data_IF_077324392383
#
_entry.id   IF_077324392383
#
_cell.length_a   1.000
_cell.length_b   1.000
_cell.length_c   1.000
_cell.angle_alpha   90.00
_cell.angle_beta   90.00
_cell.angle_gamma   90.00
#
_symmetry.space_group_name_H-M   'P 1'
#
loop_
_entity.id
_entity.type
_entity.pdbx_description
1 polymer ?
#
# COMPACT_ATOMS: atom_id res chain seq x y z
N UNK A 1 -10.20 3.87 -27.54
CA UNK A 1 -10.54 2.74 -26.29
C UNK A 1 -9.09 2.03 -25.73
N UNK A 2 -9.25 2.80 -24.44
CA UNK A 2 -7.84 2.58 -23.75
C UNK A 2 -6.13 2.19 -24.48
N UNK A 3 -5.54 3.51 -24.24
CA UNK A 3 -4.11 3.60 -24.63
C UNK A 3 -3.35 3.53 -23.17
N UNK A 4 -3.85 3.50 -22.22
CA UNK A 4 -3.38 3.07 -20.55
C UNK A 4 -2.78 1.98 -20.37
N UNK A 5 -1.63 2.21 -20.02
CA UNK A 5 -0.94 1.18 -19.01
C UNK A 5 -1.13 1.42 -17.52
N UNK A 6 -1.83 -0.01 -16.65
CA UNK A 6 -2.37 -0.08 -15.18
C UNK A 6 -1.26 -0.76 -14.61
N UNK A 7 -0.78 -0.26 -13.93
CA UNK A 7 -0.29 -1.11 -12.61
C UNK A 7 -0.63 -0.88 -11.23
N UNK A 8 -1.16 -1.44 -10.59
CA UNK A 8 -1.60 -2.14 -9.24
C UNK A 8 -0.35 -2.80 -9.05
N UNK A 9 0.43 -2.74 -7.82
CA UNK A 9 1.24 -3.13 -6.67
C UNK A 9 0.94 -3.13 -5.52
N UNK A 10 0.15 -4.05 -4.89
CA UNK A 10 -0.14 -4.82 -3.69
C UNK A 10 1.14 -5.03 -2.82
N UNK A 11 1.49 -4.41 -1.80
CA UNK A 11 1.62 -4.67 -0.57
C UNK A 11 1.40 -5.37 0.96
N UNK A 12 1.15 -6.72 1.02
CA UNK A 12 0.48 -7.28 2.01
C UNK A 12 1.28 -7.18 3.38
N UNK A 13 0.77 -6.96 4.04
CA UNK A 13 1.68 -6.69 5.64
C UNK A 13 1.31 -7.21 6.51
N UNK A 14 -0.32 -7.60 6.91
CA UNK A 14 -0.28 -7.77 8.75
C UNK A 14 -2.35 -8.12 8.27
N UNK A 15 -2.14 -8.90 9.20
CA UNK A 15 -3.68 -9.08 9.80
C UNK A 15 -4.26 -8.07 10.55
N UNK A 16 -5.74 -7.37 10.90
CA UNK A 16 -6.02 -6.12 11.41
C UNK A 16 -5.63 -6.54 12.75
N UNK A 17 -5.07 -5.36 13.22
CA UNK A 17 -4.19 -5.38 14.58
C UNK A 17 -4.35 -3.66 14.44
N UNK A 18 -4.49 -2.92 15.53
CA UNK A 18 -5.00 -1.62 16.10
C UNK A 18 -3.04 -1.24 15.69
N UNK A 19 -1.70 -1.86 16.09
CA UNK A 19 -0.87 -1.13 16.33
C UNK A 19 -0.24 -1.32 15.23
N UNK A 20 -0.23 -2.65 13.98
CA UNK A 20 0.04 -2.56 12.96
C UNK A 20 -0.71 -1.34 11.87
N UNK A 21 -2.13 -1.66 11.93
CA UNK A 21 -2.76 -0.84 11.12
C UNK A 21 -2.13 1.08 11.29
N UNK A 22 -1.63 1.57 12.65
CA UNK A 22 -1.60 2.80 12.89
C UNK A 22 -0.09 3.06 12.18
N UNK A 23 0.87 2.00 12.39
CA UNK A 23 2.20 1.89 11.32
C UNK A 23 1.99 1.75 10.03
N UNK A 24 1.17 1.23 9.54
CA UNK A 24 0.85 1.04 7.86
C UNK A 24 0.45 2.48 7.89
N UNK A 25 -0.69 2.78 8.32
CA UNK A 25 -1.35 4.61 7.72
C UNK A 25 -0.30 5.44 8.20
N UNK A 26 0.77 5.61 9.64
CA UNK A 26 1.18 6.50 9.04
C UNK A 26 2.78 6.37 8.11
N UNK A 27 2.96 5.33 7.92
CA UNK A 27 3.81 4.92 6.63
C UNK A 27 3.09 5.64 5.13
N UNK A 28 1.97 5.39 5.60
CA UNK A 28 1.01 5.09 3.86
C UNK A 28 0.84 6.81 3.70
N UNK A 29 0.69 7.51 5.24
CA UNK A 29 0.48 9.27 5.12
C UNK A 29 2.05 9.88 4.68
N UNK A 30 3.69 9.68 5.55
CA UNK A 30 4.40 10.02 4.93
C UNK A 30 4.58 9.97 3.79
N UNK A 31 4.78 8.55 3.27
CA UNK A 31 4.95 8.47 2.06
C UNK A 31 3.80 8.64 0.63
N UNK A 32 2.67 9.10 0.60
CA UNK A 32 1.76 9.59 0.19
C UNK A 32 2.42 10.79 -0.72
N UNK A 33 2.59 11.97 0.07
CA UNK A 33 3.24 13.62 -0.36
C UNK A 33 4.55 12.95 -1.26
N UNK A 34 5.39 11.97 -0.68
CA UNK A 34 6.59 11.69 -1.19
C UNK A 34 6.12 10.90 -2.70
N UNK A 35 5.37 9.69 -2.77
CA UNK A 35 5.52 9.31 -3.84
C UNK A 35 4.43 10.05 -4.82
N UNK A 36 3.83 11.42 -4.43
CA UNK A 36 2.94 12.05 -5.54
C UNK A 36 4.06 12.90 -6.34
N UNK A 37 5.14 13.45 -5.61
CA UNK A 37 5.76 14.47 -6.15
C UNK A 37 7.08 13.75 -6.88
N UNK A 38 7.69 12.21 -6.62
CA UNK A 38 8.37 11.85 -7.53
C UNK A 38 8.30 11.26 -8.43
N UNK A 39 6.64 10.20 -8.12
CA UNK A 39 6.33 9.31 -9.36
C UNK A 39 5.62 10.33 -10.57
N UNK A 40 4.47 11.96 -10.10
CA UNK A 40 4.04 12.31 -10.95
C UNK A 40 4.74 13.67 -11.13
N UNK A 41 5.71 14.35 -10.15
CA UNK A 41 5.47 15.79 -10.49
C UNK A 41 6.83 15.72 -11.10
N UNK A 42 8.44 14.56 -10.96
CA UNK A 42 9.30 14.75 -10.88
C UNK A 42 9.15 14.12 -12.65
N UNK A 43 9.12 12.42 -12.09
CA UNK A 43 9.11 11.62 -13.06
C UNK A 43 8.20 11.25 -14.04
N UNK A 44 6.90 12.24 -14.00
CA UNK A 44 5.93 12.17 -14.67
C UNK A 44 5.21 10.89 -15.11
N UNK A 45 5.58 9.84 -14.43
CA UNK A 45 5.00 8.66 -14.80
C UNK A 45 3.36 8.29 -15.68
N UNK A 46 2.77 8.96 -15.24
CA UNK A 46 1.40 9.47 -15.65
C UNK A 46 0.41 9.68 -15.31
N UNK A 47 -0.58 10.29 -15.63
CA UNK A 47 -1.93 10.64 -15.27
C UNK A 47 -2.30 10.88 -13.57
N UNK A 48 -2.80 9.69 -13.59
CA UNK A 48 -2.84 9.02 -12.43
C UNK A 48 -1.66 8.64 -11.59
N UNK A 49 -1.61 8.66 -10.12
CA UNK A 49 -0.36 8.37 -9.16
C UNK A 49 -0.80 8.28 -7.92
N UNK A 50 -1.42 7.19 -7.34
CA UNK A 50 -2.51 7.18 -6.16
C UNK A 50 -1.49 5.77 -5.13
N UNK A 51 -1.05 6.70 -4.41
CA UNK A 51 -0.61 5.07 -3.07
C UNK A 51 -2.10 5.37 -1.94
N UNK A 52 -2.32 4.20 -1.93
CA UNK A 52 -3.74 4.23 -0.81
C UNK A 52 -3.46 2.77 -0.22
N UNK A 53 -4.19 3.02 1.49
CA UNK A 53 -4.18 2.11 2.04
C UNK A 53 -4.98 0.65 1.83
N UNK A 54 -5.16 -0.26 1.62
CA UNK A 54 -5.78 -1.65 1.37
C UNK A 54 -6.22 -2.17 2.72
N UNK A 55 -7.40 -2.86 2.63
CA UNK A 55 -8.10 -3.74 3.52
C UNK A 55 -8.89 -4.34 2.35
N UNK A 56 -8.48 -5.75 2.27
CA UNK A 56 -9.31 -6.86 1.90
C UNK A 56 -9.16 -8.33 3.06
N UNK A 57 -10.86 -7.97 3.23
CA UNK A 57 -11.27 -9.39 4.32
C UNK A 57 -10.21 -9.12 5.00
N UNK A 58 -9.93 -8.00 6.32
CA UNK A 58 -9.12 -7.98 7.42
C UNK A 58 -7.46 -8.10 7.40
N UNK A 59 -6.96 -8.16 5.76
CA UNK A 59 -5.58 -7.98 5.50
C UNK A 59 -5.40 -6.75 4.78
N UNK A 60 -4.21 -6.29 5.87
CA UNK A 60 -4.04 -4.66 5.45
C UNK A 60 -2.68 -4.84 4.71
N UNK A 61 -2.68 -3.71 3.69
CA UNK A 61 -1.82 -3.68 2.62
C UNK A 61 -1.40 -1.98 2.47
N UNK A 62 -0.17 -1.76 1.51
CA UNK A 62 0.14 -0.73 0.58
C UNK A 62 -0.52 -0.85 -0.68
N UNK A 63 -0.82 -0.27 -1.32
CA UNK A 63 -1.03 -0.24 -2.72
C UNK A 63 -0.83 0.95 -3.70
N UNK A 64 0.01 0.85 -4.64
CA UNK A 64 0.16 1.76 -5.57
C UNK A 64 -0.66 1.44 -6.87
N UNK A 65 -1.09 2.52 -7.37
CA UNK A 65 -2.19 2.72 -8.84
C UNK A 65 -1.70 3.90 -9.47
N UNK A 66 -0.76 3.54 -10.55
CA UNK A 66 -0.39 4.34 -11.97
C UNK A 66 -0.97 3.80 -12.96
N UNK A 67 -1.57 4.99 -13.48
CA UNK A 67 -1.75 4.86 -15.55
C UNK A 67 -1.16 5.85 -15.76
N UNK A 68 -0.10 5.59 -16.52
CA UNK A 68 0.45 5.73 -17.84
C UNK A 68 0.31 5.95 -19.58
N UNK A 69 0.48 6.98 -20.20
CA UNK A 69 0.06 6.46 -21.18
C UNK A 69 1.81 6.24 -22.29
N UNK A 70 2.76 6.48 -21.74
CA UNK A 70 3.98 6.69 -21.70
C UNK A 70 4.96 5.39 -22.10
N UNK A 71 4.46 5.20 -20.43
CA UNK A 71 5.57 3.88 -20.07
C UNK A 71 4.84 2.66 -19.67
N UNK A 72 5.70 1.92 -19.96
CA UNK A 72 5.21 0.56 -19.85
C UNK A 72 4.75 -0.19 -18.32
N UNK A 73 4.31 -1.10 -17.88
CA UNK A 73 3.99 -1.45 -16.80
C UNK A 73 5.33 -2.06 -15.63
N UNK A 74 6.36 -2.78 -16.90
CA UNK A 74 7.45 -3.19 -16.40
C UNK A 74 8.40 -2.16 -15.72
N UNK A 75 8.11 -1.06 -16.51
CA UNK A 75 9.13 0.54 -16.34
C UNK A 75 8.88 0.86 -14.91
N UNK A 76 7.49 0.59 -15.12
CA UNK A 76 6.51 1.74 -13.67
C UNK A 76 7.36 0.90 -12.22
N UNK A 77 7.10 -0.48 -12.35
CA UNK A 77 7.40 -1.27 -11.31
C UNK A 77 8.74 -1.20 -11.28
N UNK A 78 9.36 -0.75 -12.03
CA UNK A 78 10.77 -0.52 -11.33
C UNK A 78 11.05 0.74 -10.46
N UNK A 79 10.43 1.88 -11.03
CA UNK A 79 10.30 3.38 -10.27
C UNK A 79 9.66 3.01 -8.84
N UNK A 80 8.51 1.98 -8.96
CA UNK A 80 8.18 2.25 -7.59
C UNK A 80 8.84 1.30 -6.59
N UNK A 81 9.82 0.45 -7.18
CA UNK A 81 10.82 -0.12 -6.07
C UNK A 81 11.95 1.13 -5.83
N UNK A 82 12.41 1.79 -6.92
CA UNK A 82 13.36 3.43 -6.87
C UNK A 82 12.83 3.76 -5.89
N UNK A 83 11.57 4.14 -5.69
CA UNK A 83 10.56 5.36 -5.04
C UNK A 83 10.79 4.62 -3.25
N UNK A 84 10.56 3.13 -3.17
CA UNK A 84 10.74 2.71 -2.11
C UNK A 84 12.35 2.56 -1.13
N UNK A 85 13.35 2.69 -2.01
CA UNK A 85 14.68 2.82 -1.66
C UNK A 85 15.18 4.06 -1.19
N UNK A 86 14.64 5.09 -2.27
CA UNK A 86 14.28 6.59 -2.03
C UNK A 86 13.53 6.68 -0.84
N UNK A 87 12.42 6.33 -0.44
CA UNK A 87 11.26 6.75 0.69
C UNK A 87 12.20 5.85 2.06
N UNK A 88 12.89 5.00 1.72
CA UNK A 88 13.87 4.21 3.07
C UNK A 88 14.66 5.24 3.77
N UNK A 89 15.74 6.28 2.75
CA UNK A 89 16.56 7.52 3.48
C UNK A 89 15.45 8.35 3.90
N UNK A 90 14.93 8.97 3.77
CA UNK A 90 13.80 9.85 3.96
C UNK A 90 12.95 9.08 5.45
N UNK A 91 12.90 8.06 5.69
CA UNK A 91 12.26 7.63 6.59
C UNK A 91 13.51 7.62 7.99
N UNK A 92 14.91 7.33 7.45
CA UNK A 92 15.63 7.00 8.30
C UNK A 92 16.04 8.39 9.09
N UNK A 93 16.53 9.66 8.12
CA UNK A 93 16.56 10.57 8.39
C UNK A 93 15.71 11.78 9.05
N UNK A 94 14.43 11.05 8.87
CA UNK A 94 13.57 12.01 9.54
C UNK A 94 13.22 12.16 11.08
N UNK A 95 13.10 13.54 11.05
CA UNK A 95 13.68 14.72 12.61
C UNK A 95 12.69 13.55 13.26
N UNK A 96 13.17 14.07 15.03
CA UNK A 96 12.08 13.45 15.57
C UNK A 96 10.49 14.55 15.50
N UNK A 97 11.11 15.59 15.68
CA UNK A 97 10.06 16.60 15.09
C UNK A 97 9.21 16.44 14.16
N UNK A 98 9.98 16.03 13.04
CA UNK A 98 9.04 15.74 12.05
C UNK A 98 7.92 14.73 12.22
N UNK A 99 8.16 13.33 13.11
CA UNK A 99 7.67 12.31 13.42
C UNK A 99 6.65 12.42 14.06
N UNK A 100 7.28 13.25 15.11
CA UNK A 100 5.77 14.41 16.49
C UNK A 100 4.86 14.67 15.41
N UNK A 101 5.51 15.72 14.50
CA UNK A 101 4.40 16.31 13.53
C UNK A 101 3.28 15.34 12.64
N UNK A 102 3.66 14.17 12.42
CA UNK A 102 2.92 13.19 11.62
C UNK A 102 2.19 12.31 12.15
N UNK A 103 2.75 12.06 13.82
CA UNK A 103 1.52 11.24 14.43
C UNK A 103 0.83 12.45 15.31
N UNK A 104 0.59 13.25 15.01
CA UNK A 104 -0.18 14.90 15.53
C UNK A 104 -1.29 14.71 14.37
N UNK A 105 -0.43 14.93 12.79
CA UNK A 105 -1.70 14.85 11.82
C UNK A 105 -2.49 13.66 11.58
N UNK A 106 -1.95 12.40 11.95
CA UNK A 106 -2.65 11.20 11.80
C UNK A 106 -3.72 11.22 12.87
N UNK A 107 -3.61 11.55 13.68
CA UNK A 107 -4.25 11.82 15.19
C UNK A 107 -5.58 12.44 14.79
N UNK A 108 -4.84 13.60 13.83
CA UNK A 108 -6.29 14.99 13.75
C UNK A 108 -7.05 14.11 12.63
N UNK A 109 -6.14 13.48 11.82
CA UNK A 109 -7.56 13.08 10.88
C UNK A 109 -8.41 11.86 10.92
N UNK A 110 -7.87 11.01 12.32
CA UNK A 110 -8.59 10.30 13.38
C UNK A 110 -9.71 10.65 13.75
N UNK A 111 -9.42 11.57 14.93
CA UNK A 111 -10.31 12.62 15.60
C UNK A 111 -11.38 13.67 14.98
N UNK A 112 -11.31 13.67 13.68
CA UNK A 112 -12.00 14.36 12.70
C UNK A 112 -13.71 13.95 12.71
N UNK A 113 -14.36 14.76 13.39
CA UNK A 113 -15.89 14.05 13.23
C UNK A 113 -16.49 13.98 11.99
N UNK A 114 -17.80 13.52 12.03
CA UNK A 114 -18.40 12.88 11.02
C UNK A 114 -18.94 14.33 10.00
N UNK A 115 -18.95 14.28 8.49
CA UNK A 115 -19.42 15.88 8.19
C UNK A 115 -20.88 15.54 8.64
N UNK A 116 -21.32 14.31 8.16
CA UNK A 116 -23.12 13.86 7.76
C UNK A 116 -23.08 12.25 8.74
N UNK A 117 -24.61 12.37 8.66
CA UNK A 117 -24.67 11.23 9.23
C UNK A 117 -24.87 10.06 8.25
N UNK A 118 -24.55 9.97 6.98
CA UNK A 118 -23.91 9.16 5.89
C UNK A 118 -22.70 8.26 6.17
N UNK A 119 -21.71 9.40 6.38
CA UNK A 119 -20.35 9.28 6.99
C UNK A 119 -19.94 8.33 8.05
N UNK A 120 -21.19 8.76 9.04
CA UNK A 120 -20.97 8.24 10.32
C UNK A 120 -21.66 6.79 10.62
N UNK A 121 -22.85 6.55 9.49
CA UNK A 121 -23.63 5.33 9.32
C UNK A 121 -22.20 4.10 8.34
N UNK A 122 -21.86 4.79 7.38
CA UNK A 122 -20.90 3.64 6.75
C UNK A 122 -19.56 3.34 7.57
N UNK A 123 -18.99 4.32 8.67
CA UNK A 123 -17.50 4.10 9.64
C UNK A 123 -18.53 3.07 10.40
N UNK A 124 -19.72 3.20 10.96
CA UNK A 124 -20.17 1.76 11.79
C UNK A 124 -20.95 0.56 10.76
N UNK A 125 -21.23 0.79 9.74
CA UNK A 125 -21.26 -0.39 8.90
C UNK A 125 -19.87 -0.88 8.33
N UNK A 126 -19.16 -0.36 8.23
CA UNK A 126 -17.89 -1.28 8.04
C UNK A 126 -17.50 -1.93 8.99
N UNK A 127 -17.34 -1.47 10.24
CA UNK A 127 -17.06 -2.67 11.27
C UNK A 127 -18.04 -3.86 11.41
N UNK A 128 -19.55 -3.83 10.58
CA UNK A 128 -19.97 -4.43 10.95
C UNK A 128 -19.88 -5.56 9.74
N UNK A 129 -19.28 -5.16 8.90
CA UNK A 129 -19.65 -5.96 7.68
C UNK A 129 -18.09 -6.83 7.33
N UNK A 130 -16.85 -5.65 8.40
CA UNK A 130 -15.75 -6.56 8.37
C UNK A 130 -14.76 -7.36 9.11
N UNK A 131 -15.83 -8.02 9.82
CA UNK A 131 -15.61 -9.15 10.92
C UNK A 131 -16.53 -9.73 11.51
N UNK A 132 -16.49 -10.58 12.12
CA UNK A 132 -17.27 -11.30 13.17
C UNK A 132 -17.38 -10.40 14.54
N UNK A 133 -16.28 -9.71 14.63
CA UNK A 133 -16.66 -8.44 15.73
C UNK A 133 -16.45 -7.66 15.61
N UNK A 134 -17.24 -6.24 15.11
CA UNK A 134 -17.24 -5.21 15.00
C UNK A 134 -16.21 -4.31 16.40
N UNK A 135 -15.44 -3.48 16.16
CA UNK A 135 -14.61 -2.56 16.69
C UNK A 135 -14.76 -1.42 16.76
N UNK A 136 -16.11 -0.61 17.09
CA UNK A 136 -16.73 0.57 17.44
C UNK A 136 -15.33 1.10 17.93
N UNK A 137 -14.59 1.52 18.49
CA UNK A 137 -14.04 1.86 19.75
C UNK A 137 -12.80 1.96 18.69
N UNK A 138 -12.50 1.74 17.54
CA UNK A 138 -11.53 1.56 16.53
C UNK A 138 -10.86 3.13 16.69
N UNK A 139 -11.33 3.87 16.76
CA UNK A 139 -10.75 5.52 16.50
C UNK A 139 -10.17 5.44 17.87
N UNK A 140 -10.71 4.81 19.18
CA UNK A 140 -10.22 5.28 20.40
C UNK A 140 -8.93 4.79 20.29
N UNK A 141 -9.06 3.03 19.90
CA UNK A 141 -7.68 2.13 19.91
C UNK A 141 -6.64 2.66 18.93
N UNK A 142 -6.60 3.01 18.02
CA UNK A 142 -5.74 3.23 17.05
C UNK A 142 -5.54 4.76 17.45
N UNK A 143 -6.15 5.62 17.96
CA UNK A 143 -5.60 6.49 19.02
C UNK A 143 -4.36 6.58 20.18
N UNK A 144 -4.87 5.95 20.22
CA UNK A 144 -4.21 4.93 22.25
C UNK A 144 -2.73 4.77 21.22
N UNK A 145 -3.06 3.59 20.17
CA UNK A 145 -1.93 3.03 19.81
C UNK A 145 -1.00 3.77 19.34
N UNK A 146 -1.45 5.50 18.15
CA UNK A 146 -0.33 6.09 18.03
C UNK A 146 0.30 7.02 18.78
N UNK A 147 -0.28 7.20 20.05
CA UNK A 147 -0.02 8.24 21.13
C UNK A 147 1.44 7.55 21.86
N UNK A 148 1.16 6.18 21.83
CA UNK A 148 2.52 5.41 22.66
C UNK A 148 3.47 4.82 21.58
N UNK A 149 3.45 5.12 20.37
CA UNK A 149 4.12 4.78 18.76
C UNK A 149 5.35 5.38 18.74
N UNK A 150 6.64 4.73 18.92
CA UNK A 150 8.19 5.22 18.76
C UNK A 150 8.45 5.26 17.30
N UNK A 151 9.27 6.00 17.00
CA UNK A 151 9.89 6.01 15.76
C UNK A 151 10.62 5.13 15.41
N UNK A 152 11.83 4.39 16.34
CA UNK A 152 12.26 2.83 16.04
C UNK A 152 11.38 2.01 15.40
N UNK A 153 9.71 2.05 16.41
CA UNK A 153 8.88 1.26 16.03
C UNK A 153 8.83 1.22 14.96
N UNK A 154 8.10 2.60 14.19
CA UNK A 154 7.86 2.68 13.11
C UNK A 154 8.88 1.82 11.72
N UNK A 155 9.83 2.42 12.01
CA UNK A 155 11.59 1.78 11.27
C UNK A 155 11.44 0.40 10.83
N UNK A 156 11.22 -0.62 12.48
CA UNK A 156 11.57 -1.45 12.63
C UNK A 156 10.30 -2.51 11.47
N UNK A 157 9.01 -1.92 11.62
CA UNK A 157 7.58 -2.22 10.97
C UNK A 157 8.20 -1.83 9.17
N UNK A 158 8.58 -0.85 8.90
CA UNK A 158 9.59 -0.84 7.48
C UNK A 158 10.13 -1.89 6.96
N UNK A 159 11.25 -2.21 7.83
CA UNK A 159 12.22 -2.88 7.22
C UNK A 159 11.86 -4.73 6.72
N UNK A 160 10.57 -4.76 8.08
CA UNK A 160 10.46 -6.24 8.24
C UNK A 160 9.31 -6.46 6.93
N UNK A 161 8.21 -5.11 6.77
CA UNK A 161 7.53 -5.40 5.69
C UNK A 161 7.35 -4.96 4.26
N UNK A 162 7.85 -3.84 4.21
CA UNK A 162 7.64 -2.93 3.37
C UNK A 162 9.06 -2.41 2.71
N UNK A 163 10.10 -2.35 2.81
CA UNK A 163 11.40 -2.07 2.39
C UNK A 163 12.04 -3.90 1.38
N UNK A 164 11.97 -2.99 0.75
CA UNK A 164 12.68 -4.07 -0.52
C UNK A 164 13.65 -5.06 -0.44
N UNK A 165 12.97 -6.17 -0.73
CA UNK A 165 13.34 -7.21 -0.09
C UNK A 165 13.61 -8.04 1.23
N UNK A 166 12.36 -6.93 1.88
CA UNK A 166 12.18 -7.66 3.43
C UNK A 166 11.61 -9.00 3.47
N UNK A 167 11.75 -9.37 4.63
CA UNK A 167 11.47 -11.08 4.51
C UNK A 167 10.30 -11.26 4.66
N UNK A 168 9.20 -10.16 5.37
CA UNK A 168 7.84 -10.12 5.31
C UNK A 168 6.97 -9.70 4.21
N UNK A 169 8.00 -9.20 2.95
CA UNK A 169 7.09 -8.19 2.14
C UNK A 169 6.72 -9.41 1.12
N UNK A 170 4.98 -9.43 0.69
CA UNK A 170 4.73 -9.90 -0.21
C UNK A 170 3.93 -8.88 -1.22
N UNK A 171 4.46 -9.00 -2.46
CA UNK A 171 3.87 -7.93 -3.23
C UNK A 171 3.40 -8.61 -4.60
N UNK A 172 2.12 -8.16 -5.00
CA UNK A 172 1.53 -8.56 -6.13
C UNK A 172 1.10 -7.81 -7.36
N UNK A 173 2.01 -7.62 -8.08
CA UNK A 173 2.12 -6.55 -9.79
C UNK A 173 0.65 -7.33 -10.04
N UNK A 174 0.05 -6.28 -10.43
CA UNK A 174 -0.64 -6.59 -11.81
C UNK A 174 -0.62 -5.62 -12.96
N UNK A 175 0.05 -6.04 -14.13
CA UNK A 175 0.68 -4.72 -15.38
C UNK A 175 -0.65 -4.75 -15.87
N UNK A 176 -1.03 -4.13 -16.65
CA UNK A 176 -2.30 -4.13 -17.65
C UNK A 176 -1.55 -3.27 -18.93
N UNK A 177 -1.26 -3.83 -19.92
CA UNK A 177 -0.65 -3.11 -21.01
C UNK A 177 -1.89 -2.56 -22.05
N UNK A 178 -1.47 -1.04 -22.45
CA UNK A 178 -1.87 -0.53 -23.54
C UNK A 178 -1.36 -1.01 -24.95
N UNK A 179 -2.79 -1.17 -26.00
CA UNK A 179 -1.71 -1.57 -27.92
C UNK A 179 -0.59 -0.57 -28.03
N UNK A 180 -0.46 0.18 -27.67
CA UNK A 180 1.29 0.75 -27.97
C UNK A 180 2.86 0.32 -26.93
N UNK A 181 1.62 -0.84 -26.28
CA UNK A 181 3.01 -1.58 -25.82
C UNK A 181 3.03 -2.74 -25.59
N UNK A 182 2.48 -3.40 -26.73
CA UNK A 182 2.34 -5.01 -27.22
C UNK A 182 3.78 -5.36 -27.48
N UNK A 183 4.62 -4.35 -27.97
CA UNK A 183 6.55 -5.43 -28.13
C UNK A 183 6.96 -5.40 -26.84
N UNK A 184 6.48 -4.34 -25.81
CA UNK A 184 7.41 -4.43 -24.53
C UNK A 184 6.65 -6.07 -23.36
N UNK A 185 5.31 -6.12 -23.78
CA UNK A 185 4.38 -7.28 -23.07
C UNK A 185 5.18 -8.59 -23.70
N UNK A 186 5.07 -8.87 -25.19
CA UNK A 186 5.32 -9.86 -25.56
C UNK A 186 7.24 -10.34 -25.35
N UNK A 187 8.19 -8.89 -25.03
CA UNK A 187 9.17 -9.79 -24.97
C UNK A 187 9.26 -10.20 -22.87
N UNK A 188 8.34 -9.38 -22.31
CA UNK A 188 8.34 -9.67 -20.82
C UNK A 188 7.65 -11.01 -20.63
N UNK A 189 6.72 -11.57 -21.29
CA UNK A 189 6.16 -12.96 -21.52
C UNK A 189 6.80 -13.77 -21.88
N UNK A 190 8.37 -13.44 -22.27
CA UNK A 190 9.76 -14.56 -22.87
C UNK A 190 10.65 -14.68 -22.06
N UNK A 191 10.44 -13.57 -21.63
CA UNK A 191 11.92 -13.38 -20.35
C UNK A 191 11.61 -14.67 -19.03
N UNK A 192 12.68 -15.16 -19.14
CA UNK A 192 12.80 -15.76 -17.24
C UNK A 192 12.19 -15.06 -16.44
N UNK A 193 11.47 -15.99 -15.63
CA UNK A 193 11.11 -15.43 -14.24
C UNK A 193 12.05 -14.97 -13.03
N UNK A 194 12.25 -14.05 -12.74
CA UNK A 194 13.17 -13.80 -11.45
C UNK A 194 12.94 -14.52 -10.35
N UNK A 195 14.32 -15.09 -10.02
CA UNK A 195 14.03 -15.81 -8.75
C UNK A 195 13.47 -15.00 -7.36
N UNK A 196 12.30 -15.69 -6.90
CA UNK A 196 11.07 -15.24 -6.13
C UNK A 196 10.05 -14.59 -6.71
N UNK A 197 9.84 -14.85 -7.75
CA UNK A 197 8.98 -13.92 -8.45
C UNK A 197 8.41 -15.33 -9.11
N UNK A 198 6.89 -15.20 -9.29
CA UNK A 198 5.60 -16.29 -9.26
C UNK A 198 4.97 -15.21 -10.74
N UNK A 199 4.98 -16.06 -12.13
CA UNK A 199 4.32 -15.84 -12.99
C UNK A 199 2.86 -16.21 -13.05
N UNK A 200 1.64 -15.65 -13.11
CA UNK A 200 0.19 -15.95 -12.83
C UNK A 200 -0.17 -16.32 -14.08
N UNK A 201 -0.35 -17.34 -14.70
CA UNK A 201 -0.94 -17.61 -16.25
C UNK A 201 -2.35 -17.75 -15.43
N UNK A 202 -2.54 -19.06 -14.75
CA UNK A 202 -4.19 -19.22 -14.81
C UNK A 202 -4.55 -18.63 -12.91
N UNK A 203 -5.40 -17.74 -12.85
CA UNK A 203 -5.53 -17.54 -11.30
C UNK A 203 -6.30 -17.93 -10.63
N UNK A 204 -6.80 -19.56 -10.98
CA UNK A 204 -7.97 -20.43 -10.10
C UNK A 204 -6.71 -21.51 -9.42
N UNK A 205 -5.73 -21.96 -10.08
CA UNK A 205 -4.84 -22.50 -10.06
C UNK A 205 -3.71 -21.94 -9.02
N UNK A 206 -3.23 -20.69 -9.28
CA UNK A 206 -2.75 -19.87 -8.10
C UNK A 206 -3.20 -19.56 -6.92
N UNK A 207 -4.66 -19.19 -6.82
CA UNK A 207 -5.59 -19.46 -5.81
C UNK A 207 -5.63 -20.65 -4.62
N UNK A 208 -5.26 -21.96 -5.95
CA UNK A 208 -5.38 -23.35 -5.23
C UNK A 208 -4.54 -23.87 -4.69
N UNK A 209 -3.06 -22.95 -4.83
CA UNK A 209 -1.78 -23.50 -4.75
C UNK A 209 -1.30 -22.34 -3.59
N UNK A 210 -2.10 -21.19 -2.75
CA UNK A 210 -1.78 -20.15 -1.47
C UNK A 210 -2.56 -20.91 -0.72
N UNK A 211 -1.89 -20.61 0.79
CA UNK A 211 -2.64 -21.10 1.70
C UNK A 211 -3.32 -19.77 1.87
N UNK A 212 -4.78 -19.66 2.51
CA UNK A 212 -5.64 -19.09 3.06
C UNK A 212 -5.30 -18.54 4.37
N UNK A 213 -5.52 -17.23 4.45
CA UNK A 213 -5.59 -16.37 6.08
C UNK A 213 -6.86 -16.84 6.72
N UNK A 214 -6.65 -17.64 8.00
CA UNK A 214 -7.75 -17.78 8.73
C UNK A 214 -8.91 -16.44 8.86
N UNK A 215 -9.97 -16.84 9.02
CA UNK A 215 -11.50 -15.84 8.59
C UNK A 215 -10.66 -14.97 10.44
N UNK A 216 -11.28 -13.56 10.44
CA UNK A 216 -11.18 -13.01 11.48
C UNK A 216 -11.91 -13.31 12.58
N UNK A 217 -11.71 -13.91 13.42
CA UNK A 217 -12.66 -14.79 14.65
C UNK A 217 -13.29 -13.36 15.37
#
# INVERSE_FOLDING_TARGET
MAHETHLRDNLKVHRDDFKLNVKLQLVALIAEQAAFRQLRSVEQLGYITLLRLRNDSGIHGLQFIIQSIVKDPGHIDTRVEAFLKMFESKLYEMTKDDFKSNVNALINMKLEKHKNSSEESQFYWTEIISGRTPKFDRREAEVDALKKLTQQELIYFFDENIKVGATRNITLSVRVYGNQHLAEYNSQKSEAVQPNTVQIDDIFSFRRSRPLYASVR
#
